data_IF_565316793648
#
_entry.id   IF_565316793648
#
_cell.length_a   1.000
_cell.length_b   1.000
_cell.length_c   1.000
_cell.angle_alpha   90.00
_cell.angle_beta   90.00
_cell.angle_gamma   90.00
#
_symmetry.space_group_name_H-M   'P 1'
#
loop_
_entity.id
_entity.type
_entity.pdbx_description
1 polymer ?
#
# COMPACT_ATOMS: atom_id res chain seq x y z
N UNK A 1 -34.37 -5.69 7.18
CA UNK A 1 -34.63 -4.79 5.78
C UNK A 1 -33.05 -5.25 5.66
N UNK A 2 -32.55 -5.95 4.25
CA UNK A 2 -31.19 -6.23 3.81
C UNK A 2 -30.77 -5.06 3.04
N UNK A 3 -29.47 -4.29 3.47
CA UNK A 3 -28.84 -3.44 2.53
C UNK A 3 -28.77 -4.36 1.41
N UNK A 4 -28.73 -3.59 0.51
CA UNK A 4 -28.77 -3.97 -1.03
C UNK A 4 -27.14 -4.04 -1.30
N UNK A 5 -27.15 -5.18 -1.79
CA UNK A 5 -25.20 -5.86 -1.99
C UNK A 5 -24.44 -5.04 -2.44
N UNK A 6 -25.06 -3.89 -3.65
CA UNK A 6 -23.75 -2.99 -4.09
C UNK A 6 -23.55 -2.10 -3.25
N UNK A 7 -24.25 -0.95 -1.67
CA UNK A 7 -23.82 -0.15 -1.11
C UNK A 7 -23.15 -1.06 0.01
N UNK A 8 -22.68 -2.45 0.15
CA UNK A 8 -22.57 -2.91 1.43
C UNK A 8 -21.10 -3.08 0.68
N UNK A 9 -20.76 -3.46 -0.72
CA UNK A 9 -19.90 -3.54 -1.51
C UNK A 9 -18.94 -2.08 -1.77
N UNK A 10 -19.63 -1.03 -2.47
CA UNK A 10 -19.18 0.35 -1.95
C UNK A 10 -18.36 0.72 -1.12
N UNK A 11 -19.10 0.66 0.30
CA UNK A 11 -18.82 0.50 1.81
C UNK A 11 -17.55 -0.04 2.23
N UNK A 12 -17.37 -1.05 1.93
CA UNK A 12 -16.47 -2.34 1.72
C UNK A 12 -15.10 -2.04 0.93
N UNK A 13 -15.17 -1.32 -0.29
CA UNK A 13 -14.56 -0.71 -0.90
C UNK A 13 -13.63 0.78 -0.46
N UNK A 14 -14.60 1.66 0.13
CA UNK A 14 -14.29 2.92 0.68
C UNK A 14 -13.81 2.69 2.49
N UNK A 15 -13.80 1.36 2.86
CA UNK A 15 -13.06 1.29 4.08
C UNK A 15 -11.37 0.44 3.69
N UNK A 16 -11.49 -0.25 2.73
CA UNK A 16 -10.38 -0.82 2.46
C UNK A 16 -9.09 0.69 1.84
N UNK A 17 -10.23 1.85 0.95
CA UNK A 17 -8.89 2.92 0.41
C UNK A 17 -8.94 2.98 1.84
N UNK A 18 -9.06 3.62 2.67
CA UNK A 18 -8.96 3.96 3.97
C UNK A 18 -8.20 3.64 4.66
N UNK A 19 -7.82 1.89 4.36
CA UNK A 19 -6.77 1.19 5.08
C UNK A 19 -5.52 1.44 4.59
N UNK A 20 -5.54 1.83 2.99
CA UNK A 20 -4.88 1.62 2.40
C UNK A 20 -3.58 2.97 2.54
N UNK A 21 -4.96 3.73 2.43
CA UNK A 21 -4.59 5.63 2.91
C UNK A 21 -3.37 5.48 3.84
N UNK A 22 -3.92 5.08 5.00
CA UNK A 22 -3.28 4.61 6.48
C UNK A 22 -1.97 4.09 6.22
N UNK A 23 -1.88 3.04 5.34
CA UNK A 23 -0.75 2.15 4.85
C UNK A 23 0.84 2.94 4.30
N UNK A 24 0.17 4.08 3.73
CA UNK A 24 1.01 4.80 2.62
C UNK A 24 1.20 5.80 3.34
N UNK A 25 0.28 6.62 4.49
CA UNK A 25 0.60 7.61 5.49
C UNK A 25 2.15 7.10 6.41
N UNK A 26 1.72 5.89 6.68
CA UNK A 26 2.61 5.19 7.17
C UNK A 26 4.07 5.30 7.17
N UNK A 27 3.73 4.74 5.45
CA UNK A 27 5.53 4.81 5.02
C UNK A 27 5.80 6.23 4.79
N UNK A 28 5.05 7.34 4.64
CA UNK A 28 5.19 8.14 4.44
C UNK A 28 6.38 8.83 5.44
N UNK A 29 5.96 8.31 6.76
CA UNK A 29 5.78 9.48 7.85
C UNK A 29 7.45 8.77 8.18
N UNK A 30 7.78 7.08 7.91
CA UNK A 30 8.77 6.46 8.10
C UNK A 30 9.62 7.06 7.17
N UNK A 31 9.52 7.74 6.01
CA UNK A 31 10.44 8.31 4.91
C UNK A 31 11.12 9.75 5.57
N UNK A 32 9.99 10.20 5.74
CA UNK A 32 10.05 11.62 6.66
C UNK A 32 11.10 12.11 7.72
N UNK A 33 11.22 10.67 8.33
CA UNK A 33 12.03 10.38 9.56
C UNK A 33 13.21 10.06 9.02
N UNK A 34 13.64 8.96 8.50
CA UNK A 34 14.52 7.84 8.01
C UNK A 34 15.46 8.32 6.55
N UNK A 35 14.60 8.86 6.02
CA UNK A 35 14.77 9.38 4.36
C UNK A 35 16.21 10.37 4.40
N UNK A 36 16.27 10.38 2.75
CA UNK A 36 17.31 11.43 2.21
C UNK A 36 16.15 12.60 2.68
N UNK A 37 16.87 13.84 3.01
CA UNK A 37 16.37 15.60 3.35
C UNK A 37 15.85 16.36 2.14
N UNK A 38 17.13 15.76 1.28
CA UNK A 38 16.88 16.64 -0.15
C UNK A 38 16.13 15.97 -1.00
N UNK A 39 15.73 14.71 -1.01
CA UNK A 39 14.62 13.68 -1.88
C UNK A 39 13.13 13.88 -1.24
N UNK A 40 12.61 13.67 -1.84
CA UNK A 40 10.60 13.98 -2.07
C UNK A 40 10.29 12.37 -2.39
N UNK A 41 9.57 11.95 -1.75
CA UNK A 41 9.01 10.75 -1.67
C UNK A 41 7.31 10.27 -2.40
N UNK A 42 6.87 10.13 -3.30
CA UNK A 42 5.57 9.68 -3.12
C UNK A 42 4.71 8.68 -3.39
N UNK A 43 3.95 8.44 -2.64
CA UNK A 43 3.10 7.04 -3.00
C UNK A 43 2.31 7.03 -3.58
N UNK A 44 1.37 6.31 -4.10
CA UNK A 44 0.50 5.61 -5.25
C UNK A 44 -0.15 4.73 -5.21
N UNK A 45 -1.80 4.99 -4.83
CA UNK A 45 -2.53 3.40 -4.86
C UNK A 45 -3.06 3.28 -6.48
N UNK A 46 -2.56 2.10 -7.29
CA UNK A 46 -2.78 2.18 -8.18
C UNK A 46 -3.65 0.58 -8.61
N UNK A 47 -5.36 1.04 -9.31
CA UNK A 47 -5.79 -0.09 -9.07
C UNK A 47 -6.00 -1.05 -10.39
N UNK A 48 -5.90 -2.24 -9.69
CA UNK A 48 -5.87 -3.35 -10.76
C UNK A 48 -7.46 -3.96 -10.93
N UNK A 49 -7.24 -5.15 -12.14
CA UNK A 49 -8.41 -6.13 -11.66
C UNK A 49 -8.64 -6.62 -10.29
N UNK A 50 -7.75 -7.75 -9.64
CA UNK A 50 -7.62 -8.14 -8.37
C UNK A 50 -6.99 -7.57 -7.28
N UNK A 51 -6.21 -6.63 -7.42
CA UNK A 51 -4.92 -6.27 -6.29
C UNK A 51 -4.95 -4.58 -6.71
N UNK A 52 -4.93 -3.50 -5.51
CA UNK A 52 -4.64 -2.51 -5.37
C UNK A 52 -3.16 -2.55 -5.29
N UNK A 53 -2.18 -1.93 -6.34
CA UNK A 53 -0.69 -1.72 -6.11
C UNK A 53 -0.45 -0.40 -5.69
N UNK A 54 0.37 -0.64 -4.39
CA UNK A 54 0.78 0.47 -3.92
C UNK A 54 2.12 0.83 -4.62
N UNK A 55 2.54 2.00 -5.02
CA UNK A 55 3.80 2.33 -5.52
C UNK A 55 4.16 3.33 -5.13
N UNK A 56 5.82 3.64 -4.92
CA UNK A 56 6.09 4.66 -4.53
C UNK A 56 6.97 5.24 -5.79
N UNK A 57 7.71 6.24 -5.80
CA UNK A 57 8.52 6.69 -6.68
C UNK A 57 9.32 8.44 -6.11
N UNK A 58 10.07 8.77 -6.74
CA UNK A 58 10.55 10.07 -6.53
C UNK A 58 10.19 11.34 -6.99
N UNK A 59 10.00 12.52 -6.17
CA UNK A 59 9.50 13.49 -6.96
C UNK A 59 10.42 14.55 -7.70
N UNK A 60 10.40 14.68 -8.88
CA UNK A 60 11.41 15.34 -9.77
C UNK A 60 10.84 16.56 -9.60
N UNK A 61 11.66 17.79 -9.61
CA UNK A 61 11.88 19.63 -9.90
C UNK A 61 10.61 20.06 -10.93
N UNK A 62 10.37 19.04 -11.64
CA UNK A 62 9.24 19.26 -12.43
C UNK A 62 7.65 19.08 -11.95
N UNK A 63 7.70 17.89 -10.65
CA UNK A 63 6.51 17.41 -10.33
C UNK A 63 6.13 16.21 -10.85
N UNK A 64 6.92 15.86 -11.85
CA UNK A 64 7.05 14.21 -12.66
C UNK A 64 7.36 13.77 -11.33
N UNK A 65 6.95 12.18 -11.65
CA UNK A 65 7.42 10.82 -10.67
C UNK A 65 8.35 10.20 -11.39
N UNK A 66 9.37 10.01 -11.11
CA UNK A 66 10.44 9.03 -11.70
C UNK A 66 10.99 7.56 -10.50
N UNK A 67 11.72 6.72 -11.32
CA UNK A 67 12.30 5.45 -10.28
C UNK A 67 11.06 4.88 -9.50
N UNK A 68 10.18 4.40 -10.16
CA UNK A 68 9.25 4.15 -9.36
C UNK A 68 9.12 2.66 -9.12
N UNK A 69 8.91 1.79 -8.07
CA UNK A 69 8.90 1.00 -7.17
C UNK A 69 7.63 0.55 -7.12
N UNK A 70 6.84 -0.80 -7.09
CA UNK A 70 6.12 -1.81 -6.44
C UNK A 70 6.24 -1.88 -5.23
N UNK A 71 5.48 -1.78 -4.25
CA UNK A 71 6.28 -1.45 -2.41
C UNK A 71 4.98 -2.92 -2.59
N UNK A 72 3.36 -2.64 -2.65
CA UNK A 72 2.83 -3.75 -2.16
C UNK A 72 1.68 -4.00 -3.00
N UNK A 73 1.32 -5.07 -2.86
CA UNK A 73 -0.30 -6.27 -3.61
C UNK A 73 -1.27 -5.83 -2.60
N UNK A 74 -2.39 -5.20 -2.73
CA UNK A 74 -3.48 -5.41 -1.88
C UNK A 74 -4.99 -6.28 -2.51
N UNK A 75 -4.74 -7.24 -1.86
CA UNK A 75 -6.10 -8.24 -2.51
C UNK A 75 -7.15 -7.22 -2.37
N UNK A 76 -8.18 -6.75 -3.27
CA UNK A 76 -9.32 -5.96 -2.82
C UNK A 76 -10.43 -6.70 -2.10
N UNK A 77 -10.72 -8.29 -2.48
CA UNK A 77 -11.74 -8.86 -1.68
C UNK A 77 -11.35 -9.19 -0.16
N UNK A 78 -9.89 -9.44 -0.14
CA UNK A 78 -9.48 -9.64 1.66
C UNK A 78 -8.87 -9.00 2.30
N UNK A 79 -8.11 -7.70 1.17
CA UNK A 79 -7.21 -6.57 2.22
C UNK A 79 -6.17 -7.55 2.42
N UNK A 80 -5.64 -8.69 1.85
CA UNK A 80 -4.36 -9.30 2.45
C UNK A 80 -3.36 -8.74 1.27
N UNK A 81 -2.21 -8.51 2.53
CA UNK A 81 -1.15 -7.64 1.54
C UNK A 81 -0.03 -8.80 1.42
N UNK A 82 0.51 -8.40 -0.28
CA UNK A 82 1.83 -9.77 -0.49
C UNK A 82 2.80 -8.23 -0.64
N UNK A 83 4.04 -9.20 -0.60
CA UNK A 83 5.09 -8.76 -0.88
C UNK A 83 5.41 -8.22 -2.99
N UNK A 84 5.45 -7.89 -3.64
CA UNK A 84 5.96 -7.65 -5.05
C UNK A 84 6.42 -9.05 -5.12
N UNK A 85 6.80 -9.79 -6.23
CA UNK A 85 7.56 -10.58 -7.30
C UNK A 85 7.80 -9.78 -8.40
N UNK A 86 7.27 -9.39 -8.85
CA UNK A 86 8.05 -8.23 -10.09
C UNK A 86 6.87 -6.83 -10.14
N UNK A 87 6.54 -6.70 -11.17
CA UNK A 87 5.59 -4.98 -11.49
C UNK A 87 4.39 -5.58 -11.36
N UNK A 88 4.23 -6.89 -12.05
CA UNK A 88 2.54 -7.13 -12.54
C UNK A 88 2.60 -8.06 -11.17
N UNK A 89 2.92 -8.93 -10.65
CA UNK A 89 2.66 -9.75 -9.54
C UNK A 89 2.81 -10.03 -8.56
N UNK A 90 2.18 -10.45 -7.56
CA UNK A 90 2.86 -10.88 -6.24
C UNK A 90 3.72 -11.76 -5.78
N UNK A 91 4.67 -12.26 -4.91
CA UNK A 91 5.24 -13.06 -4.77
C UNK A 91 4.34 -13.93 -3.39
N UNK A 92 4.62 -15.47 -3.57
CA UNK A 92 3.55 -16.39 -3.00
C UNK A 92 3.60 -15.83 -1.22
N UNK A 93 2.30 -16.15 -0.57
CA UNK A 93 2.33 -16.62 0.96
C UNK A 93 1.71 -14.85 1.51
N UNK A 94 0.35 -14.74 2.19
CA UNK A 94 -0.03 -13.07 2.69
C UNK A 94 1.21 -12.86 3.44
N UNK A 95 1.17 -11.57 3.82
CA UNK A 95 2.07 -11.24 4.54
C UNK A 95 1.81 -10.10 5.98
N UNK A 96 0.66 -10.04 5.60
CA UNK A 96 -0.67 -9.18 6.78
C UNK A 96 -1.45 -9.16 6.05
N UNK A 97 -2.64 -8.71 6.59
CA UNK A 97 -4.32 -8.85 6.18
C UNK A 97 -4.28 -6.74 6.91
N UNK A 98 -4.94 -6.22 5.84
CA UNK A 98 -4.80 -4.67 6.27
C UNK A 98 -6.03 -4.32 7.33
N UNK A 99 -7.06 -5.80 7.41
CA UNK A 99 -8.75 -5.11 8.32
C UNK A 99 -8.05 -5.21 9.89
N UNK A 100 -6.91 -6.63 10.02
CA UNK A 100 -6.60 -7.06 11.30
C UNK A 100 -5.01 -6.16 11.62
N UNK A 101 -4.37 -5.93 10.96
CA UNK A 101 -3.24 -5.90 11.28
C UNK A 101 -2.33 -4.14 10.45
N UNK A 102 -3.45 -3.61 10.79
CA UNK A 102 -3.10 -1.97 10.14
C UNK A 102 -2.27 -1.06 10.91
N UNK A 103 -2.53 -1.25 12.69
CA UNK A 103 -1.79 -0.84 13.58
C UNK A 103 -0.56 -1.45 14.02
N UNK A 104 -0.47 -2.84 13.33
CA UNK A 104 1.06 -3.22 13.37
C UNK A 104 1.96 -2.79 12.40
N UNK A 105 1.09 -2.06 11.25
CA UNK A 105 1.67 -2.10 9.84
C UNK A 105 2.41 -0.59 10.06
N UNK A 106 1.80 0.57 11.13
CA UNK A 106 1.96 1.92 11.14
C UNK A 106 3.06 1.75 12.17
N UNK A 107 3.47 1.22 12.67
CA UNK A 107 4.18 0.46 13.90
C UNK A 107 5.71 0.15 13.38
N UNK A 108 5.80 -0.71 12.23
CA UNK A 108 6.45 -1.22 12.00
C UNK A 108 7.27 -1.68 10.67
N UNK A 109 6.04 -0.76 9.64
CA UNK A 109 6.46 -0.68 8.44
C UNK A 109 7.87 0.80 8.11
N UNK A 110 8.39 0.40 7.10
CA UNK A 110 9.58 0.72 6.69
C UNK A 110 9.00 1.32 4.98
N UNK A 111 9.73 2.44 5.03
CA UNK A 111 9.46 3.13 3.58
C UNK A 111 9.34 2.18 1.89
N UNK A 112 10.89 1.45 2.06
CA UNK A 112 11.82 0.43 1.65
C UNK A 112 11.10 -0.73 1.10
N UNK A 113 10.26 -1.30 2.37
CA UNK A 113 9.41 -2.46 1.63
C UNK A 113 9.78 -3.73 2.80
N UNK A 114 11.01 -3.48 3.59
CA UNK A 114 11.67 -4.48 4.35
C UNK A 114 10.82 -5.51 5.27
N UNK A 115 9.58 -4.61 5.94
CA UNK A 115 8.56 -5.34 6.68
C UNK A 115 7.63 -6.84 5.95
N UNK A 116 7.65 -6.36 4.91
CA UNK A 116 7.22 -7.30 4.13
C UNK A 116 8.05 -8.90 3.56
N UNK A 117 9.46 -8.96 4.07
CA UNK A 117 10.14 -10.04 3.84
C UNK A 117 9.67 -10.81 4.86
N UNK A 118 9.43 -11.95 4.74
CA UNK A 118 9.84 -13.18 5.71
C UNK A 118 11.22 -13.07 6.05
N UNK A 119 11.06 -12.90 7.78
CA UNK A 119 12.63 -13.65 8.26
C UNK A 119 11.94 -15.18 9.01
#
# INVERSE_FOLDING_TARGET
MSLDTKYMTAMSNVRLDELIDRYMTAMSKDFDKHGYKNIKKAWMAEQGRKYTKIVSGYVCEDGGIAQRSVVAFIDKSTGDVFKPANWSSPAKGVRYNLYQDIDQLEKTCDYSGGHLYNR
#
